data_IF_264063603944
#
_entry.id   IF_264063603944
#
_cell.length_a   1.000
_cell.length_b   1.000
_cell.length_c   1.000
_cell.angle_alpha   90.00
_cell.angle_beta   90.00
_cell.angle_gamma   90.00
#
_symmetry.space_group_name_H-M   'P 1'
#
loop_
_entity.id
_entity.type
_entity.pdbx_description
1 polymer ?
#
# COMPACT_ATOMS: atom_id res chain seq x y z
N UNK A 1 20.25 -7.23 2.31
CA UNK A 1 17.95 -7.01 2.82
C UNK A 1 17.84 -5.43 1.90
N UNK A 2 17.41 -5.17 0.92
CA UNK A 2 16.61 -3.79 1.34
C UNK A 2 15.92 -2.64 2.25
N UNK A 3 16.15 -1.73 2.51
CA UNK A 3 15.22 -1.20 3.61
C UNK A 3 13.93 -0.57 2.65
N UNK A 4 13.09 -0.66 3.32
CA UNK A 4 11.63 -0.26 2.70
C UNK A 4 11.46 0.92 3.46
N UNK A 5 11.19 1.95 2.54
CA UNK A 5 11.24 3.58 2.20
C UNK A 5 9.76 3.81 1.88
N UNK A 6 9.01 5.35 2.58
CA UNK A 6 8.00 5.79 1.95
C UNK A 6 8.28 5.74 0.27
N UNK A 7 9.14 6.56 -0.54
CA UNK A 7 9.88 6.24 -1.61
C UNK A 7 9.95 5.55 -2.48
N UNK A 8 10.30 3.97 -1.70
CA UNK A 8 10.14 2.86 -2.67
C UNK A 8 8.72 2.33 -2.56
N UNK A 9 8.07 2.44 -1.53
CA UNK A 9 6.41 2.44 -1.47
C UNK A 9 5.91 2.98 -2.39
N UNK A 10 5.66 4.11 -2.38
CA UNK A 10 5.20 4.94 -3.36
C UNK A 10 5.51 4.60 -4.88
N UNK A 11 6.48 4.29 -5.47
CA UNK A 11 7.60 3.54 -6.61
C UNK A 11 6.71 2.69 -6.94
N UNK A 12 6.23 1.40 -5.95
CA UNK A 12 5.40 -0.01 -5.90
C UNK A 12 4.45 0.72 -5.88
N UNK A 13 3.86 1.33 -5.36
CA UNK A 13 2.06 1.55 -5.33
C UNK A 13 2.32 1.86 -6.84
N UNK A 14 2.39 3.16 -7.35
CA UNK A 14 2.12 3.55 -8.93
C UNK A 14 1.96 2.58 -9.97
N UNK A 15 3.22 1.38 -9.79
CA UNK A 15 2.90 0.16 -10.66
C UNK A 15 2.12 -1.09 -9.97
N UNK A 16 1.47 -0.65 -9.07
CA UNK A 16 0.24 -1.55 -8.74
C UNK A 16 -0.86 -0.75 -9.15
N UNK A 17 -1.07 0.37 -9.09
CA UNK A 17 -2.42 1.01 -9.20
C UNK A 17 -2.51 1.40 -10.93
N UNK A 18 -1.51 0.82 -11.58
CA UNK A 18 -1.84 0.04 -13.10
C UNK A 18 -1.66 -1.11 -13.81
N UNK A 19 -2.34 -1.83 -12.61
CA UNK A 19 -2.54 -2.99 -12.83
C UNK A 19 -4.15 -3.31 -12.93
N UNK A 20 -4.74 -4.31 -13.43
CA UNK A 20 -6.47 -4.34 -13.89
C UNK A 20 -7.33 -4.49 -12.40
N UNK A 21 -6.31 -5.00 -11.10
CA UNK A 21 -6.93 -5.27 -10.04
C UNK A 21 -6.08 -4.93 -8.61
N UNK A 22 -5.81 -3.13 -8.26
CA UNK A 22 -4.54 -3.08 -7.26
C UNK A 22 -4.99 -3.15 -6.12
N UNK A 23 -6.34 -3.51 -5.89
CA UNK A 23 -6.53 -3.74 -4.82
C UNK A 23 -6.56 -4.70 -4.07
N UNK A 24 -6.17 -6.42 -5.00
CA UNK A 24 -5.52 -7.28 -4.52
C UNK A 24 -4.16 -7.96 -4.85
N UNK A 25 -3.16 -6.17 -4.40
CA UNK A 25 -1.66 -6.48 -4.49
C UNK A 25 -1.80 -5.94 -3.56
N UNK A 26 -0.34 -6.44 -3.12
CA UNK A 26 0.19 -6.04 -1.63
C UNK A 26 1.66 -5.19 -2.65
N UNK A 27 1.98 -3.89 -2.35
CA UNK A 27 2.93 -2.82 -2.66
C UNK A 27 4.46 -3.88 -2.75
N UNK A 28 4.68 -3.62 -1.29
CA UNK A 28 5.90 -5.10 -0.66
C UNK A 28 6.22 -6.44 -1.53
N UNK A 29 5.19 -7.03 -2.07
CA UNK A 29 4.73 -8.00 -2.50
C UNK A 29 5.59 -8.39 -4.31
N UNK A 30 6.39 -8.93 -4.23
CA UNK A 30 7.41 -8.96 -5.19
C UNK A 30 6.93 -9.26 -6.85
N UNK A 31 5.84 -9.68 -6.82
CA UNK A 31 5.00 -10.43 -7.99
C UNK A 31 3.52 -9.46 -8.19
N UNK A 32 3.03 -8.79 -7.42
CA UNK A 32 1.93 -8.18 -7.08
C UNK A 32 0.96 -8.88 -7.37
N UNK A 33 1.02 -10.01 -6.76
CA UNK A 33 0.24 -11.36 -6.53
C UNK A 33 -1.11 -11.30 -5.28
N UNK A 34 -2.47 -11.28 -6.05
CA UNK A 34 -2.66 -11.90 -4.66
C UNK A 34 -2.57 -13.09 -3.54
N UNK A 35 -2.25 -12.91 -2.33
CA UNK A 35 -1.68 -14.28 -1.67
C UNK A 35 -0.63 -14.20 -1.38
N UNK A 36 0.27 -13.57 -2.28
CA UNK A 36 1.79 -13.99 -2.12
C UNK A 36 2.19 -13.04 -0.86
N UNK A 37 3.30 -13.69 -0.27
CA UNK A 37 3.64 -13.06 0.98
C UNK A 37 4.62 -11.56 0.70
N UNK A 38 4.25 -10.36 1.36
CA UNK A 38 4.90 -9.34 1.44
C UNK A 38 6.29 -9.33 2.15
N UNK A 39 6.62 -10.31 2.85
CA UNK A 39 7.71 -10.28 3.89
C UNK A 39 8.74 -10.66 3.09
N UNK A 40 8.94 -11.36 1.46
CA UNK A 40 10.16 -12.22 1.21
C UNK A 40 11.15 -11.42 0.57
N UNK A 41 11.43 -9.99 0.58
CA UNK A 41 12.85 -9.83 0.22
C UNK A 41 12.88 -7.80 0.82
N UNK A 42 12.30 -7.62 1.71
CA UNK A 42 12.53 -6.41 2.85
C UNK A 42 12.13 -6.46 3.93
N UNK A 43 13.21 -5.84 4.68
CA UNK A 43 13.51 -5.62 6.31
C UNK A 43 11.97 -5.29 6.80
N UNK A 44 11.63 -5.17 7.95
CA UNK A 44 10.39 -4.39 8.79
C UNK A 44 9.40 -4.39 7.89
N UNK A 45 9.18 -5.17 7.08
CA UNK A 45 7.83 -4.26 5.65
C UNK A 45 6.89 -4.31 6.13
N UNK A 46 6.04 -5.85 6.97
CA UNK A 46 4.74 -5.58 6.60
C UNK A 46 3.98 -4.54 7.52
N UNK A 47 4.19 -4.32 8.50
CA UNK A 47 4.00 -2.91 9.23
C UNK A 47 4.20 -1.80 8.92
N UNK A 48 5.02 -1.10 8.15
CA UNK A 48 5.49 -0.29 7.75
C UNK A 48 5.05 0.32 6.72
N UNK A 49 4.98 -0.92 5.52
CA UNK A 49 3.97 -0.81 4.46
C UNK A 49 2.29 -0.75 4.38
N UNK A 50 1.62 -1.41 5.46
CA UNK A 50 0.31 -1.38 5.47
C UNK A 50 -0.02 0.06 6.50
N UNK A 51 0.83 0.95 7.31
CA UNK A 51 0.73 1.92 7.73
C UNK A 51 0.89 3.24 6.91
N UNK A 52 1.90 2.91 5.96
CA UNK A 52 2.14 3.80 4.62
C UNK A 52 0.47 3.62 3.77
N UNK A 53 -0.19 2.65 3.55
CA UNK A 53 -1.37 2.44 2.57
C UNK A 53 -1.94 3.26 3.72
N UNK A 54 -2.07 2.87 4.51
CA UNK A 54 -3.80 3.77 5.37
C UNK A 54 -3.06 5.22 5.37
N UNK A 55 -2.25 5.72 5.51
CA UNK A 55 -1.61 7.08 5.33
C UNK A 55 -2.26 7.56 4.11
N UNK A 56 -1.86 7.06 2.78
CA UNK A 56 -1.91 7.48 1.32
C UNK A 56 -3.78 7.32 1.42
N UNK A 57 -4.26 6.80 1.69
CA UNK A 57 -6.45 6.87 1.66
C UNK A 57 -6.85 7.53 2.74
N UNK A 58 -6.05 8.06 3.64
CA UNK A 58 -6.70 9.18 4.83
C UNK A 58 -6.94 8.77 6.00
N UNK A 59 -6.74 6.95 6.44
CA UNK A 59 -7.16 6.53 7.37
C UNK A 59 -5.98 6.57 8.66
N UNK A 60 -6.50 7.16 9.59
CA UNK A 60 -5.81 7.55 10.95
C UNK A 60 -6.50 6.18 12.12
N UNK A 61 -5.44 5.23 11.62
CA UNK A 61 -5.94 3.68 12.45
C UNK A 61 -4.95 3.52 13.48
N UNK A 62 -5.35 2.77 14.46
CA UNK A 62 -4.49 1.86 15.35
C UNK A 62 -4.17 0.81 14.77
N UNK A 63 -2.75 0.61 14.43
CA UNK A 63 -2.96 -1.00 13.79
C UNK A 63 -3.92 -2.34 14.39
N UNK A 64 -3.77 -1.95 16.53
CA UNK A 64 -3.98 -3.16 17.11
C UNK A 64 -5.52 -3.50 17.01
N UNK A 65 -6.06 -2.17 16.35
CA UNK A 65 -7.85 -2.83 16.37
C UNK A 65 -8.74 -3.28 15.32
N UNK A 66 -8.30 -2.81 14.12
CA UNK A 66 -9.43 -3.36 12.96
C UNK A 66 -8.88 -4.26 12.05
N UNK A 67 -8.41 -4.99 12.43
CA UNK A 67 -8.20 -6.55 12.01
C UNK A 67 -7.36 -6.53 10.40
N UNK A 68 -6.84 -7.30 10.10
CA UNK A 68 -6.12 -7.66 8.83
C UNK A 68 -6.55 -6.96 7.67
N UNK A 69 -7.52 -6.41 7.56
CA UNK A 69 -8.38 -5.50 6.35
C UNK A 69 -7.17 -5.06 5.75
N UNK A 70 -7.07 -5.09 4.41
CA UNK A 70 -6.71 -3.96 3.68
C UNK A 70 -7.18 -2.54 3.47
N UNK A 71 -6.54 -1.31 3.21
CA UNK A 71 -7.39 -0.09 3.13
C UNK A 71 -8.57 -0.07 2.09
N UNK A 72 -8.10 -0.62 0.84
CA UNK A 72 -8.78 -0.85 -0.11
C UNK A 72 -10.13 -1.10 -0.01
N UNK A 73 -10.37 -1.92 0.98
CA UNK A 73 -11.43 -2.95 1.41
C UNK A 73 -12.03 -2.28 2.37
N UNK A 74 -12.25 -1.31 3.18
CA UNK A 74 -12.40 -0.23 3.82
C UNK A 74 -13.21 0.72 3.58
N UNK A 75 -12.51 1.80 2.60
CA UNK A 75 -13.14 2.65 1.96
C UNK A 75 -13.43 2.24 0.62
N UNK A 76 -13.48 1.02 0.19
CA UNK A 76 -13.86 0.75 -1.38
C UNK A 76 -12.75 1.17 -2.22
N UNK A 77 -12.45 0.33 -3.39
CA UNK A 77 -11.74 -0.15 -4.01
C UNK A 77 -11.67 1.75 -5.01
N UNK A 78 -12.76 2.12 -5.43
CA UNK A 78 -12.34 3.09 -6.73
C UNK A 78 -12.11 4.38 -5.50
N UNK A 79 -12.38 4.26 -4.23
CA UNK A 79 -12.34 5.74 -2.88
C UNK A 79 -10.86 5.48 -2.82
N UNK A 80 -10.23 4.21 -2.51
CA UNK A 80 -9.04 3.87 -2.37
C UNK A 80 -7.65 4.70 -3.18
N UNK A 81 -8.34 3.54 -4.38
CA UNK A 81 -7.59 4.89 -5.68
C UNK A 81 -7.09 6.08 -5.63
N UNK A 82 -8.53 6.85 -5.80
CA UNK A 82 -8.92 7.95 -6.11
C UNK A 82 -7.91 8.77 -4.87
N UNK A 83 -7.77 8.71 -3.52
CA UNK A 83 -7.61 9.05 -2.33
C UNK A 83 -5.75 8.72 -2.58
N UNK A 84 -5.07 7.52 -2.82
CA UNK A 84 -3.94 7.38 -3.15
C UNK A 84 -3.43 7.89 -4.19
N UNK A 85 -3.73 8.22 -5.14
CA UNK A 85 -3.39 9.11 -6.29
C UNK A 85 -3.12 10.57 -6.08
N UNK A 86 -4.36 11.60 -5.29
CA UNK A 86 -4.21 12.65 -4.08
C UNK A 86 -3.19 12.87 -3.47
N UNK A 87 -2.77 11.23 -2.45
CA UNK A 87 -1.61 11.83 -1.75
C UNK A 87 -0.27 11.00 -2.17
N UNK A 88 -0.35 10.62 -3.69
CA UNK A 88 0.95 10.94 -4.14
C UNK A 88 1.19 12.08 -4.73
N UNK A 89 -0.10 12.90 -5.27
CA UNK A 89 0.64 14.80 -6.02
C UNK A 89 0.34 15.04 -4.58
N UNK A 90 0.33 15.56 -3.42
CA UNK A 90 0.15 16.49 -2.57
C UNK A 90 1.64 15.58 -2.18
N UNK A 91 2.18 14.75 -2.08
CA UNK A 91 3.64 14.36 -1.87
C UNK A 91 5.06 14.41 -2.45
N UNK A 92 4.64 14.98 -3.95
CA UNK A 92 5.47 15.14 -4.53
C UNK A 92 5.91 14.18 -5.49
N UNK A 93 4.89 12.32 -5.01
CA UNK A 93 5.72 11.55 -6.07
C UNK A 93 5.21 11.22 -7.58
N UNK A 94 4.17 12.49 -7.55
CA UNK A 94 3.92 12.20 -9.50
C UNK A 94 3.62 13.98 -9.34
#
# INVERSE_FOLDING_TARGET
MKEYTDAIHAKRLLKMLEKKNPCGCCPPAKRFSAGENPNGGWLNQKHKACQVCQNFVGLKIKWWFDGNKCPCQRVGKKRAIKRTWLALEEKGYI
#
